data_IF_643373123643
#
_entry.id   IF_643373123643
#
_cell.length_a   1.000
_cell.length_b   1.000
_cell.length_c   1.000
_cell.angle_alpha   90.00
_cell.angle_beta   90.00
_cell.angle_gamma   90.00
#
_symmetry.space_group_name_H-M   'P 1'
#
loop_
_entity.id
_entity.type
_entity.pdbx_description
1 polymer ?
#
# COMPACT_ATOMS: atom_id res chain seq x y z
N UNK A 1 2.94 -16.02 12.33
CA UNK A 1 3.01 -15.73 11.43
C UNK A 1 2.07 -14.97 11.02
N UNK A 2 2.70 -14.07 9.73
CA UNK A 2 2.38 -12.76 9.37
C UNK A 2 1.19 -12.78 8.68
N UNK A 3 -0.41 -12.20 8.57
CA UNK A 3 -1.24 -12.10 7.44
C UNK A 3 -1.14 -11.52 6.64
N UNK A 4 -1.04 -12.05 5.31
CA UNK A 4 -0.70 -11.57 3.88
C UNK A 4 -1.99 -11.67 2.86
N UNK A 5 -3.11 -11.16 3.73
CA UNK A 5 -3.95 -11.37 2.36
C UNK A 5 -5.27 -10.15 2.81
N UNK A 6 -4.95 -9.24 2.81
CA UNK A 6 -5.70 -7.49 2.96
C UNK A 6 -6.93 -7.40 1.64
N UNK A 7 -7.67 -6.31 1.86
CA UNK A 7 -8.81 -5.49 1.27
C UNK A 7 -7.99 -4.80 0.45
N UNK A 8 -7.85 -3.93 -0.10
CA UNK A 8 -7.93 -2.96 -0.45
C UNK A 8 -8.04 -1.79 0.34
N UNK A 9 -8.86 -1.81 0.94
CA UNK A 9 -9.36 -0.37 1.69
C UNK A 9 -8.41 -0.59 3.44
N UNK A 10 -8.08 -2.02 3.64
CA UNK A 10 -6.70 -2.08 4.81
C UNK A 10 -5.57 -1.55 4.18
N UNK A 11 -5.29 -2.05 2.96
CA UNK A 11 -3.87 -1.54 2.18
C UNK A 11 -4.08 0.14 2.01
N UNK A 12 -5.28 0.83 2.04
CA UNK A 12 -5.13 2.00 1.10
C UNK A 12 -4.82 2.80 3.20
N UNK A 13 -5.65 2.24 4.03
CA UNK A 13 -5.74 2.83 5.37
C UNK A 13 -4.33 2.53 5.96
N UNK A 14 -3.56 1.66 5.86
CA UNK A 14 -2.13 1.14 6.22
C UNK A 14 -1.39 2.28 5.43
N UNK A 15 -1.68 2.73 4.15
CA UNK A 15 -0.10 3.52 3.21
C UNK A 15 -0.68 4.62 3.67
N UNK A 16 -2.13 5.12 4.03
CA UNK A 16 -2.71 6.69 4.68
C UNK A 16 -1.39 7.20 5.89
N UNK A 17 -1.61 5.71 6.72
CA UNK A 17 -0.39 6.04 8.19
C UNK A 17 0.51 6.40 8.02
N UNK A 18 0.94 6.05 6.89
CA UNK A 18 2.84 6.43 6.36
C UNK A 18 2.54 7.43 5.82
N UNK A 19 1.57 8.51 5.56
CA UNK A 19 1.58 9.25 4.69
C UNK A 19 1.53 9.61 3.23
N UNK A 20 1.19 8.56 2.81
CA UNK A 20 0.58 8.29 1.32
C UNK A 20 -0.36 8.78 1.08
N UNK A 21 -0.92 10.16 0.39
CA UNK A 21 -2.07 11.00 -0.18
C UNK A 21 -2.77 10.09 -1.48
N UNK A 22 -4.00 9.95 -1.02
CA UNK A 22 -4.72 9.16 -2.60
C UNK A 22 -5.09 10.69 -3.43
N UNK A 23 -4.38 10.41 -4.29
CA UNK A 23 -4.18 11.76 -5.46
C UNK A 23 -5.02 11.13 -6.23
N UNK A 24 -5.78 10.46 -6.51
CA UNK A 24 -6.83 9.83 -7.60
C UNK A 24 -6.86 8.34 -7.51
N UNK A 25 -7.90 7.95 -8.38
CA UNK A 25 -8.38 6.67 -8.53
C UNK A 25 -9.88 6.89 -9.23
N UNK A 26 -9.53 5.56 -10.67
CA UNK A 26 -11.02 5.89 -11.27
C UNK A 26 -11.55 4.32 -11.19
N UNK A 27 -12.61 4.04 -10.59
CA UNK A 27 -13.45 2.75 -11.08
C UNK A 27 -12.73 1.99 -9.89
N UNK A 28 -12.09 0.93 -10.71
CA UNK A 28 -11.22 -0.59 -10.07
C UNK A 28 -9.58 0.46 -9.60
N UNK A 29 -9.39 0.88 -9.23
CA UNK A 29 -7.71 1.32 -9.00
C UNK A 29 -7.88 2.95 -8.10
N UNK A 30 -7.18 2.33 -6.68
CA UNK A 30 -7.07 3.47 -6.17
C UNK A 30 -5.63 3.59 -6.12
N UNK A 31 -5.24 5.10 -6.57
CA UNK A 31 -3.46 6.06 -6.79
C UNK A 31 -3.36 6.47 -5.67
N UNK A 32 -2.35 6.08 -4.97
CA UNK A 32 -1.90 6.72 -3.60
C UNK A 32 -0.55 7.47 -4.20
N UNK A 33 -0.36 8.63 -3.39
CA UNK A 33 1.42 9.07 -3.15
C UNK A 33 1.93 9.73 -2.28
N UNK A 34 3.34 9.32 -2.13
CA UNK A 34 3.81 9.71 -0.80
C UNK A 34 4.73 10.39 -1.62
N UNK A 35 5.52 11.75 -0.55
CA UNK A 35 6.28 12.28 -1.37
C UNK A 35 7.51 12.41 -0.02
N UNK A 36 8.38 11.95 -0.17
CA UNK A 36 9.35 12.34 1.25
C UNK A 36 9.74 13.29 1.16
N UNK A 37 9.64 14.23 2.81
CA UNK A 37 9.69 15.61 2.31
C UNK A 37 11.57 15.83 2.80
N UNK A 38 12.27 14.85 3.13
CA UNK A 38 13.46 14.58 3.17
C UNK A 38 14.69 14.62 2.16
N UNK A 39 14.23 13.65 1.02
CA UNK A 39 14.91 13.75 -0.25
C UNK A 39 14.24 14.06 -0.97
N UNK A 40 12.54 14.29 -1.01
CA UNK A 40 12.44 15.18 -1.87
C UNK A 40 11.72 13.60 -3.12
N UNK A 41 11.61 12.85 -2.91
CA UNK A 41 11.70 11.66 -3.66
C UNK A 41 9.97 11.28 -3.43
N UNK A 42 9.13 10.92 -4.49
CA UNK A 42 8.09 10.94 -5.00
C UNK A 42 8.10 9.52 -5.33
N UNK A 43 7.48 8.70 -4.28
CA UNK A 43 6.44 7.38 -4.71
C UNK A 43 5.16 7.41 -5.37
N UNK A 44 4.56 6.72 -5.92
CA UNK A 44 2.98 6.28 -6.28
C UNK A 44 3.00 5.06 -6.30
N UNK A 45 1.69 4.41 -5.99
CA UNK A 45 1.38 3.45 -5.23
C UNK A 45 -0.13 3.11 -6.53
N UNK A 46 -0.30 2.21 -6.68
CA UNK A 46 -1.36 1.94 -7.41
C UNK A 46 -2.23 0.84 -6.61
N UNK A 47 -3.40 0.23 -6.19
CA UNK A 47 -3.86 -0.62 -5.41
C UNK A 47 -5.28 -0.37 -5.83
N UNK A 48 -5.18 -2.04 -6.02
CA UNK A 48 -6.50 -2.12 -7.27
C UNK A 48 -8.11 -2.56 -5.89
N UNK A 49 -8.77 -2.45 -6.46
CA UNK A 49 -10.30 -2.82 -5.79
C UNK A 49 -10.00 -4.18 -6.14
N UNK A 50 -10.39 -4.38 -4.46
CA UNK A 50 -10.30 -6.40 -4.34
C UNK A 50 -10.65 -6.91 -2.84
N UNK A 51 -11.10 -7.84 -2.78
CA UNK A 51 -11.62 -8.37 -1.32
C UNK A 51 -11.50 -9.69 -1.23
N UNK A 52 -10.14 -10.65 -0.98
CA UNK A 52 -8.33 -10.02 -0.80
C UNK A 52 -7.94 -9.93 -1.92
N UNK A 53 -7.10 -8.79 -1.67
CA UNK A 53 -5.94 -8.06 -2.80
C UNK A 53 -5.29 -9.71 -3.25
N UNK A 54 -4.92 -10.12 -4.34
CA UNK A 54 -3.96 -11.43 -4.52
C UNK A 54 -2.36 -11.43 -4.16
N UNK A 55 -1.69 -12.14 -3.60
CA UNK A 55 -0.69 -12.10 -2.94
C UNK A 55 0.29 -11.49 -3.63
N UNK A 56 0.26 -11.70 -4.94
CA UNK A 56 1.46 -11.09 -6.23
C UNK A 56 1.04 -9.64 -6.13
N UNK A 57 0.01 -9.45 -6.80
CA UNK A 57 -0.68 -7.80 -6.12
C UNK A 57 0.21 -6.91 -5.39
N UNK A 58 -0.20 -7.75 -3.76
CA UNK A 58 0.25 -7.26 -2.62
C UNK A 58 1.80 -7.15 -2.84
N UNK A 59 2.61 -8.24 -2.84
CA UNK A 59 4.24 -7.79 -3.59
C UNK A 59 4.24 -6.73 -3.77
N UNK A 60 3.87 -6.72 -5.47
CA UNK A 60 3.98 -5.36 -6.29
C UNK A 60 3.71 -4.06 -6.04
N UNK A 61 2.67 -4.16 -4.54
CA UNK A 61 2.18 -3.06 -4.14
C UNK A 61 3.30 -2.39 -2.92
N UNK A 62 4.10 -3.47 -2.40
CA UNK A 62 5.27 -3.30 -1.19
C UNK A 62 6.32 -2.85 -2.18
N UNK A 63 6.86 -3.42 -2.87
CA UNK A 63 7.96 -2.92 -3.87
C UNK A 63 7.61 -1.33 -4.44
N UNK A 64 6.34 -0.79 -5.03
CA UNK A 64 5.82 0.11 -4.96
C UNK A 64 6.22 1.19 -3.77
N UNK A 65 5.89 0.75 -2.97
CA UNK A 65 5.53 1.59 -1.81
C UNK A 65 7.08 1.69 -1.10
N UNK A 66 7.93 0.88 -1.40
CA UNK A 66 9.48 1.09 -1.53
C UNK A 66 9.93 0.17 0.19
N UNK A 67 8.92 -0.90 0.01
CA UNK A 67 9.54 -1.56 1.59
C UNK A 67 10.30 -2.48 1.07
N UNK A 68 11.22 -2.80 1.74
CA UNK A 68 12.57 -3.50 2.00
C UNK A 68 12.34 -4.78 2.22
N UNK A 69 11.58 -5.51 2.94
CA UNK A 69 10.95 -6.74 3.02
C UNK A 69 9.25 -6.68 3.27
N UNK A 70 8.76 -7.41 2.46
CA UNK A 70 6.89 -7.85 2.82
C UNK A 70 6.60 -8.46 3.32
N UNK A 71 7.13 -9.36 4.30
CA UNK A 71 6.34 -9.50 5.78
C UNK A 71 6.81 -8.15 6.75
N UNK A 72 7.41 -7.68 6.39
CA UNK A 72 7.49 -6.10 7.45
C UNK A 72 6.45 -4.88 7.52
N UNK A 73 6.68 -4.94 5.72
CA UNK A 73 4.91 -4.48 5.01
C UNK A 73 3.56 -5.02 5.27
N UNK A 74 3.29 -6.30 5.50
CA UNK A 74 2.40 -6.84 5.99
C UNK A 74 1.78 -6.47 7.47
N UNK A 75 3.19 -7.09 8.24
CA UNK A 75 2.82 -6.75 9.96
C UNK A 75 2.27 -5.11 10.01
N UNK A 76 2.91 -4.07 8.87
CA UNK A 76 2.86 -2.33 9.13
C UNK A 76 1.38 -2.47 8.99
N UNK A 77 0.69 -3.23 8.05
CA UNK A 77 -0.65 -2.91 7.44
C UNK A 77 -1.81 -3.49 8.58
N UNK A 78 -1.16 -5.24 9.07
CA UNK A 78 -2.03 -5.78 10.19
C UNK A 78 -2.51 -4.72 11.54
N UNK A 79 -0.94 -3.70 12.18
CA UNK A 79 -0.83 -3.07 13.11
C UNK A 79 -1.79 -2.08 12.79
N UNK A 80 -2.55 -1.72 12.07
CA UNK A 80 -2.84 -0.63 11.78
C UNK A 80 -4.90 -0.61 11.70
N UNK A 81 -5.09 -1.86 10.91
CA UNK A 81 -6.04 -2.05 10.56
C UNK A 81 -7.32 -2.49 11.87
#
# INVERSE_FOLDING_TARGET
MVRTTFSSDEIIKGLSKHGFVPVGGKGSHTTLRYKNPDTGKVRTVTVPKGDPIPIGTLQDIADQAGANDFHDFCRWIDAVV
#
